data_IF_672786953954
#
_entry.id   IF_672786953954
#
_cell.length_a   1.000
_cell.length_b   1.000
_cell.length_c   1.000
_cell.angle_alpha   90.00
_cell.angle_beta   90.00
_cell.angle_gamma   90.00
#
_symmetry.space_group_name_H-M   'P 1'
#
loop_
_entity.id
_entity.type
_entity.pdbx_description
1 polymer ?
#
# COMPACT_ATOMS: atom_id res chain seq x y z
N UNK A 1 1.79 -6.48 6.73
CA UNK A 1 1.21 -5.48 6.11
C UNK A 1 1.45 -5.62 4.68
N UNK A 2 0.75 -5.53 3.26
CA UNK A 2 0.68 -5.98 2.26
C UNK A 2 0.58 -4.93 1.70
N UNK A 3 1.07 -4.50 0.18
CA UNK A 3 1.09 -3.62 -0.54
C UNK A 3 -0.13 -3.82 -1.72
N UNK A 4 -0.82 -2.97 -1.69
CA UNK A 4 -2.01 -2.94 -2.74
C UNK A 4 -2.03 -2.64 -3.76
N UNK A 5 -2.01 -2.30 -5.02
CA UNK A 5 -2.49 -1.84 -6.27
C UNK A 5 -3.88 -2.53 -7.02
N UNK A 6 -4.06 -0.36 -6.90
CA UNK A 6 -5.42 -0.86 -7.61
C UNK A 6 -6.17 -0.57 -8.94
N UNK A 7 -6.66 -0.57 -9.72
CA UNK A 7 -6.77 0.38 -11.25
C UNK A 7 -8.10 2.09 -10.88
N UNK A 8 -7.86 2.77 -11.18
CA UNK A 8 -8.63 3.73 -9.89
C UNK A 8 -10.06 3.59 -11.48
N UNK A 9 -10.05 4.04 -12.48
CA UNK A 9 -10.94 3.47 -13.43
C UNK A 9 -11.14 2.32 -14.42
N UNK A 10 -11.17 1.35 -13.62
CA UNK A 10 -11.26 -0.17 -14.26
C UNK A 10 -11.73 -0.12 -15.41
N UNK A 11 -13.03 0.72 -15.41
CA UNK A 11 -14.29 0.75 -16.73
C UNK A 11 -13.20 2.20 -18.11
N UNK A 12 -12.44 2.28 -17.57
CA UNK A 12 -11.66 3.36 -18.77
C UNK A 12 -10.52 2.77 -19.38
N UNK A 13 -10.36 2.33 -20.38
CA UNK A 13 -9.10 1.62 -20.97
C UNK A 13 -8.10 2.29 -21.76
N UNK A 14 -8.81 3.59 -21.22
CA UNK A 14 -7.62 4.85 -21.48
C UNK A 14 -7.06 5.23 -20.44
N UNK A 15 -7.60 5.40 -19.45
CA UNK A 15 -6.96 5.63 -17.64
C UNK A 15 -6.50 4.50 -17.11
N UNK A 16 -5.32 4.36 -17.48
CA UNK A 16 -4.47 3.20 -16.60
C UNK A 16 -3.72 3.71 -15.20
N UNK A 17 -3.98 4.74 -15.00
CA UNK A 17 -4.06 5.27 -13.87
C UNK A 17 -4.49 4.10 -12.11
N UNK A 18 -3.73 3.79 -11.62
CA UNK A 18 -3.61 2.88 -10.53
C UNK A 18 -3.18 3.83 -9.18
N UNK A 19 -3.26 3.18 -8.56
CA UNK A 19 -3.61 3.67 -7.13
C UNK A 19 -2.77 2.66 -5.69
N UNK A 20 -2.27 3.50 -5.04
CA UNK A 20 -1.27 2.13 -3.74
C UNK A 20 -2.39 2.61 -2.52
N UNK A 21 -2.62 1.39 -2.08
CA UNK A 21 -3.06 1.47 -0.87
C UNK A 21 -2.67 0.26 0.02
N UNK A 22 -2.48 0.23 1.09
CA UNK A 22 -2.24 -0.76 2.12
C UNK A 22 -2.81 -1.93 3.01
N UNK A 23 -2.87 -3.20 3.01
CA UNK A 23 -3.48 -3.90 4.29
C UNK A 23 -2.70 -4.68 5.11
N UNK A 24 -3.05 -4.19 6.00
CA UNK A 24 -2.58 -5.04 7.31
C UNK A 24 -2.83 -5.99 8.26
N UNK A 25 -2.53 -7.12 8.34
CA UNK A 25 -2.95 -8.21 9.24
C UNK A 25 -2.55 -7.92 10.58
N UNK A 26 -3.14 -7.15 12.05
CA UNK A 26 -2.68 -6.94 13.26
C UNK A 26 -3.46 -8.33 13.92
N UNK A 27 -2.50 -9.27 14.19
CA UNK A 27 -2.29 -10.15 14.97
C UNK A 27 -2.40 -10.20 16.24
N UNK A 28 -2.20 -8.94 16.66
CA UNK A 28 -2.41 -8.51 18.21
C UNK A 28 -3.69 -8.29 18.60
N UNK A 29 -4.20 -7.29 17.68
CA UNK A 29 -5.50 -6.70 17.74
C UNK A 29 -6.55 -7.17 17.21
N UNK A 30 -6.01 -8.81 16.44
CA UNK A 30 -7.06 -9.78 15.84
C UNK A 30 -7.71 -9.40 14.34
N UNK A 31 -7.46 -7.75 14.07
CA UNK A 31 -8.55 -7.39 12.63
C UNK A 31 -7.31 -7.22 11.56
N UNK A 32 -8.13 -6.88 10.12
CA UNK A 32 -7.42 -6.71 9.53
C UNK A 32 -7.42 -5.14 9.30
N UNK A 33 -6.55 -4.40 8.66
CA UNK A 33 -6.88 -2.87 8.26
C UNK A 33 -6.39 -2.51 7.59
N UNK A 34 -7.47 -1.65 6.72
CA UNK A 34 -7.05 -1.12 5.43
C UNK A 34 -6.59 0.82 5.49
N UNK A 35 -5.74 1.07 4.78
CA UNK A 35 -4.92 2.00 5.24
C UNK A 35 -4.68 2.90 2.98
N UNK A 36 -6.19 3.48 3.28
CA UNK A 36 -6.15 4.70 2.01
C UNK A 36 -5.95 5.93 1.54
N UNK A 37 -4.93 6.26 1.41
CA UNK A 37 -5.13 8.01 1.14
C UNK A 37 -5.78 8.57 0.09
N UNK A 38 -6.47 8.08 -0.59
CA UNK A 38 -7.46 8.54 -1.42
C UNK A 38 -8.96 8.19 -0.98
N UNK A 39 -9.00 6.38 -1.07
CA UNK A 39 -10.45 6.09 -0.65
C UNK A 39 -10.59 5.95 0.70
N UNK A 40 -12.08 5.71 0.69
CA UNK A 40 -12.82 5.18 2.27
C UNK A 40 -13.52 4.18 2.19
N UNK A 41 -14.38 3.60 3.38
CA UNK A 41 -15.49 2.59 3.40
C UNK A 41 -16.21 2.76 2.75
N UNK A 42 -16.71 3.95 2.39
CA UNK A 42 -18.04 4.26 1.29
C UNK A 42 -17.71 3.55 -0.21
N UNK A 43 -16.09 3.96 -0.44
CA UNK A 43 -15.92 3.66 -1.76
C UNK A 43 -15.88 1.60 -2.48
N UNK A 44 -17.10 1.24 -2.86
CA UNK A 44 -16.79 0.06 -3.26
C UNK A 44 -16.05 -0.67 -4.31
N UNK A 45 -15.46 0.22 -4.71
CA UNK A 45 -13.81 -0.79 -5.48
C UNK A 45 -12.81 -0.64 -4.64
N UNK A 46 -12.59 0.05 -3.23
CA UNK A 46 -12.15 -0.39 -2.54
C UNK A 46 -12.25 -1.45 -1.43
N UNK A 47 -13.51 -1.44 -1.33
CA UNK A 47 -13.95 -3.08 -0.44
C UNK A 47 -13.94 -4.19 -0.88
N UNK A 48 -14.28 -4.03 -2.33
CA UNK A 48 -14.25 -4.87 -2.96
C UNK A 48 -13.12 -5.81 -3.26
N UNK A 49 -12.42 -5.22 -3.51
CA UNK A 49 -11.00 -5.33 -3.77
C UNK A 49 -9.72 -5.77 -2.41
N UNK A 50 -10.28 -5.18 -1.71
CA UNK A 50 -9.56 -5.41 -0.04
C UNK A 50 -9.89 -6.37 0.02
N UNK A 51 -11.39 -7.24 0.33
CA UNK A 51 -12.22 -8.36 0.82
C UNK A 51 -11.57 -9.42 -0.08
N UNK A 52 -11.66 -9.09 -1.71
CA UNK A 52 -11.50 -10.40 -2.03
C UNK A 52 -10.44 -10.44 -1.57
N UNK A 53 -9.22 -9.82 -1.71
CA UNK A 53 -7.80 -10.58 -1.06
C UNK A 53 -7.45 -10.80 0.55
N UNK A 54 -8.27 -10.20 0.96
CA UNK A 54 -8.41 -10.57 2.50
C UNK A 54 -8.94 -12.11 3.32
N UNK A 55 -10.23 -12.32 2.19
CA UNK A 55 -11.03 -13.54 1.96
C UNK A 55 -10.02 -14.73 1.73
N UNK A 56 -9.14 -14.18 0.32
CA UNK A 56 -7.92 -15.10 -0.19
C UNK A 56 -7.31 -15.55 0.84
N UNK A 57 -6.68 -14.78 1.63
CA UNK A 57 -5.56 -14.77 2.61
C UNK A 57 -6.30 -16.01 3.65
N UNK A 58 -7.29 -15.96 4.36
CA UNK A 58 -8.18 -16.40 5.32
C UNK A 58 -8.20 -17.59 4.59
N UNK A 59 -8.54 -17.93 3.78
CA UNK A 59 -8.52 -19.28 2.76
C UNK A 59 -7.59 -19.87 3.15
N UNK A 60 -6.16 -19.40 2.41
CA UNK A 60 -4.76 -19.43 1.80
C UNK A 60 -4.25 -20.04 3.65
N UNK A 61 -4.49 -19.29 4.29
CA UNK A 61 -4.09 -19.37 5.68
C UNK A 61 -4.64 -20.49 6.67
N UNK A 62 -6.44 -21.09 6.19
CA UNK A 62 -7.03 -21.79 6.64
C UNK A 62 -6.38 -23.13 6.17
N UNK A 63 -5.93 -23.37 5.01
CA UNK A 63 -5.54 -24.54 4.46
C UNK A 63 -4.06 -24.75 4.67
N UNK A 64 -3.06 -23.97 5.06
CA UNK A 64 -1.65 -23.91 4.96
C UNK A 64 -1.41 -24.31 6.51
N UNK A 65 -2.67 -23.58 7.18
CA UNK A 65 -2.35 -23.21 8.73
C UNK A 65 -2.92 -23.99 9.84
N UNK A 66 -4.21 -24.80 9.66
CA UNK A 66 -5.27 -25.16 10.45
C UNK A 66 -4.98 -25.00 11.55
N UNK A 67 -4.29 -26.25 11.91
CA UNK A 67 -3.99 -26.34 13.30
C UNK A 67 -3.01 -25.42 13.96
N UNK A 68 -2.90 -24.14 13.39
CA UNK A 68 -2.13 -22.71 14.27
C UNK A 68 -2.93 -22.65 15.36
N UNK A 69 -2.18 -21.89 16.53
CA UNK A 69 -2.32 -21.43 17.63
C UNK A 69 -3.67 -19.93 17.29
N UNK A 70 -3.26 -19.31 16.14
CA UNK A 70 -3.59 -18.11 15.51
C UNK A 70 -4.96 -18.26 14.61
N UNK A 71 -5.49 -18.44 14.64
CA UNK A 71 -6.73 -18.59 13.34
C UNK A 71 -7.18 -16.70 13.28
N UNK A 72 -7.04 -16.71 11.77
CA UNK A 72 -7.35 -15.16 10.98
C UNK A 72 -8.77 -15.06 10.94
N UNK A 73 -9.73 -16.41 10.26
CA UNK A 73 -10.51 -16.59 9.75
C UNK A 73 -11.88 -15.53 10.33
N UNK A 74 -11.75 -15.43 11.67
CA UNK A 74 -12.52 -14.58 12.18
C UNK A 74 -12.32 -12.99 12.77
N UNK A 75 -11.45 -12.33 12.38
CA UNK A 75 -10.87 -11.16 12.14
C UNK A 75 -11.56 -10.18 11.40
N UNK A 76 -12.41 -9.30 11.80
CA UNK A 76 -13.11 -8.00 11.16
C UNK A 76 -11.76 -7.79 10.29
N UNK A 77 -12.31 -6.81 9.27
CA UNK A 77 -11.62 -5.71 8.39
C UNK A 77 -12.19 -4.51 9.10
N UNK A 78 -11.05 -3.41 9.03
CA UNK A 78 -11.07 -1.90 9.79
C UNK A 78 -10.49 -1.26 8.48
N UNK A 79 -11.49 -0.42 7.98
CA UNK A 79 -10.94 0.89 7.33
C UNK A 79 -10.93 1.69 8.13
N UNK A 80 -9.02 2.03 7.95
CA UNK A 80 -8.83 3.11 8.81
C UNK A 80 -9.10 4.50 8.42
N UNK A 81 -9.55 5.61 9.22
CA UNK A 81 -9.43 6.87 9.16
C UNK A 81 -8.43 7.49 8.45
N UNK A 82 -7.74 7.07 7.45
CA UNK A 82 -6.59 8.48 6.97
C UNK A 82 -6.37 9.35 6.63
N UNK A 83 -5.42 10.65 6.71
CA UNK A 83 -5.18 12.21 5.97
C UNK A 83 -5.50 11.51 4.67
N UNK A 84 -6.39 12.40 4.32
CA UNK A 84 -6.43 12.35 2.13
C UNK A 84 -5.25 13.08 1.68
N UNK A 85 -5.05 12.48 0.84
CA UNK A 85 -4.16 13.23 -0.13
C UNK A 85 -4.94 14.08 -0.63
N UNK A 86 -4.54 15.31 -0.73
CA UNK A 86 -4.75 16.41 -1.62
C UNK A 86 -4.47 16.31 -3.00
N UNK A 87 -3.93 15.06 -3.82
CA UNK A 87 -3.75 15.19 -5.24
C UNK A 87 -3.89 14.03 -5.43
N UNK A 88 -3.38 13.65 -6.69
CA UNK A 88 -3.42 12.11 -7.32
C UNK A 88 -2.31 11.13 -7.83
N UNK A 89 -1.19 11.70 -7.10
CA UNK A 89 0.00 11.56 -7.85
C UNK A 89 0.78 10.63 -6.38
N UNK A 90 0.34 11.10 -5.27
CA UNK A 90 1.24 10.71 -3.74
C UNK A 90 1.04 9.70 -3.08
N UNK A 91 0.10 8.66 -3.33
CA UNK A 91 -0.61 7.30 -2.81
C UNK A 91 0.60 6.66 -2.50
N UNK A 92 1.66 6.40 -3.27
CA UNK A 92 2.86 5.48 -3.48
C UNK A 92 3.66 5.77 -1.77
N UNK A 93 3.88 7.12 -1.81
CA UNK A 93 4.30 7.63 -0.35
C UNK A 93 3.52 7.57 0.55
N UNK A 94 2.39 7.74 0.63
CA UNK A 94 1.42 7.48 1.34
C UNK A 94 1.57 6.49 1.92
N UNK A 95 1.68 5.32 0.75
CA UNK A 95 1.51 3.40 1.25
C UNK A 95 2.87 3.14 1.69
N UNK A 96 3.77 4.10 1.47
CA UNK A 96 5.36 3.24 2.21
C UNK A 96 5.52 3.78 3.58
N UNK A 97 4.56 5.22 3.65
CA UNK A 97 4.63 5.64 5.17
C UNK A 97 3.91 5.15 6.10
N UNK A 98 2.40 4.43 5.50
CA UNK A 98 1.71 3.32 6.19
C UNK A 98 2.51 2.25 7.31
N UNK A 99 3.60 1.83 5.71
CA UNK A 99 4.30 0.34 6.18
C UNK A 99 5.59 1.22 6.63
N UNK A 100 6.31 2.36 7.04
CA UNK A 100 7.08 2.33 7.71
C UNK A 100 6.72 2.84 9.36
N UNK A 101 5.51 3.56 8.99
CA UNK A 101 5.03 4.07 10.32
C UNK A 101 4.07 3.26 11.35
N UNK A 102 2.69 2.35 10.13
CA UNK A 102 2.01 1.75 10.84
C UNK A 102 2.02 1.00 12.10
N UNK A 103 1.75 0.75 13.25
CA UNK A 103 1.68 0.60 14.39
C UNK A 103 0.49 -0.27 15.02
N UNK A 104 -0.93 -0.31 14.49
CA UNK A 104 -1.99 -0.12 15.11
C UNK A 104 -2.74 1.09 16.33
N UNK A 105 -2.38 1.78 15.81
CA UNK A 105 -2.48 2.58 17.41
C UNK A 105 -2.72 3.91 16.85
N UNK A 106 -2.07 4.73 15.87
CA UNK A 106 -1.70 6.01 15.44
C UNK A 106 -1.31 5.80 14.11
N UNK A 107 -2.38 6.80 13.81
CA UNK A 107 -2.16 6.69 12.15
C UNK A 107 -1.02 7.38 11.65
N UNK A 108 -0.35 7.57 10.60
CA UNK A 108 0.80 8.42 10.32
C UNK A 108 -0.17 9.88 9.61
N UNK A 109 0.68 10.84 10.76
CA UNK A 109 0.39 12.04 9.86
C UNK A 109 1.22 13.01 8.61
N UNK A 110 0.76 12.45 7.65
CA UNK A 110 1.75 12.60 6.46
C UNK A 110 0.86 13.56 5.59
N UNK A 111 2.21 14.93 5.29
CA UNK A 111 1.79 16.03 5.15
C UNK A 111 2.48 16.13 3.46
N UNK A 112 2.33 17.34 2.70
CA UNK A 112 2.77 17.28 1.56
C UNK A 112 4.22 17.64 1.61
N UNK A 113 4.85 18.46 2.53
CA UNK A 113 6.30 18.35 2.94
C UNK A 113 6.82 17.32 2.97
N UNK A 114 6.36 16.07 4.02
CA UNK A 114 6.34 15.26 4.34
C UNK A 114 6.62 14.31 2.74
N UNK A 115 5.90 14.10 2.04
CA UNK A 115 6.07 13.50 0.90
C UNK A 115 6.86 14.12 0.13
N UNK A 116 7.32 15.45 -0.12
CA UNK A 116 8.44 16.13 -0.79
C UNK A 116 10.09 15.55 -0.98
N UNK A 117 9.93 15.56 0.70
CA UNK A 117 11.12 15.05 1.71
C UNK A 117 11.42 13.58 1.10
N UNK A 118 10.09 12.99 1.82
CA UNK A 118 10.49 11.46 1.23
C UNK A 118 11.12 11.32 -0.55
N UNK A 119 9.84 11.61 -1.36
CA UNK A 119 10.94 11.96 -2.93
C UNK A 119 12.49 12.31 -3.15
N UNK A 120 12.74 12.98 -2.31
CA UNK A 120 14.17 13.31 -2.63
C UNK A 120 15.07 12.37 -1.74
N UNK A 121 14.22 12.05 -0.20
CA UNK A 121 15.49 11.11 0.34
C UNK A 121 15.10 9.41 -0.80
N UNK A 122 14.14 9.46 -1.35
CA UNK A 122 13.82 7.86 -2.02
C UNK A 122 15.03 7.85 -3.10
N UNK A 123 14.67 9.09 -4.09
CA UNK A 123 15.88 9.71 -5.31
C UNK A 123 17.29 9.26 -5.11
N UNK A 124 17.37 9.97 -3.65
CA UNK A 124 19.20 10.08 -3.33
C UNK A 124 19.20 8.53 -3.17
N UNK A 125 18.54 7.85 -2.34
CA UNK A 125 18.79 6.28 -1.68
C UNK A 125 18.82 5.55 -2.89
N UNK A 126 18.09 5.41 -4.06
CA UNK A 126 17.82 5.56 -5.70
C UNK A 126 19.45 5.39 -5.91
N UNK A 127 19.87 6.87 -6.23
CA UNK A 127 20.87 7.24 -7.26
C UNK A 127 22.44 6.68 -6.12
N UNK A 128 21.91 6.54 -5.06
CA UNK A 128 23.44 5.87 -4.51
C UNK A 128 23.46 4.62 -3.91
N UNK A 129 22.17 3.33 -4.30
CA UNK A 129 22.42 2.39 -4.32
C UNK A 129 23.79 1.75 -5.23
N UNK A 130 24.61 1.79 -5.07
CA UNK A 130 25.97 0.66 -5.30
C UNK A 130 25.28 0.18 -5.81
N UNK A 131 24.77 -1.30 -5.60
CA UNK A 131 24.30 -2.36 -6.10
C UNK A 131 23.34 -1.85 -7.33
N UNK A 132 22.59 -0.79 -7.54
CA UNK A 132 21.63 -0.82 -8.74
C UNK A 132 22.71 0.15 -9.86
N UNK A 133 23.56 0.51 -9.35
CA UNK A 133 24.15 1.67 -10.30
C UNK A 133 25.24 0.44 -11.20
N UNK A 134 25.77 -0.23 -10.17
CA UNK A 134 26.92 -1.41 -11.20
C UNK A 134 26.10 -1.95 -11.86
N UNK A 135 25.05 -2.81 -11.98
CA UNK A 135 23.73 -2.78 -12.90
C UNK A 135 24.12 -2.71 -14.63
N UNK A 136 24.50 -3.59 -15.17
CA UNK A 136 24.42 -3.01 -17.10
C UNK A 136 22.93 -2.96 -16.96
N UNK A 137 22.55 -1.97 -17.56
CA UNK A 137 21.52 -1.58 -18.01
C UNK A 137 20.84 0.10 -16.95
N UNK A 138 21.49 0.17 -15.94
CA UNK A 138 20.82 1.30 -14.50
C UNK A 138 20.43 2.57 -15.69
N UNK A 139 21.55 2.98 -16.17
CA UNK A 139 21.70 4.18 -16.96
C UNK A 139 20.32 4.25 -17.80
N UNK A 140 20.51 3.26 -18.50
CA UNK A 140 19.39 3.49 -19.66
C UNK A 140 17.63 2.96 -18.68
N UNK A 141 18.03 2.21 -17.81
CA UNK A 141 16.32 2.38 -17.18
C UNK A 141 16.02 3.69 -16.46
N UNK A 142 16.94 4.64 -16.38
CA UNK A 142 16.62 5.94 -15.16
C UNK A 142 15.80 6.70 -16.64
N UNK A 143 17.14 6.72 -17.44
CA UNK A 143 17.10 7.61 -18.65
C UNK A 143 15.39 7.71 -19.38
N UNK A 144 15.46 6.20 -19.63
CA UNK A 144 13.47 6.09 -20.30
C UNK A 144 12.47 6.37 -19.28
N UNK A 145 12.68 6.30 -17.64
CA UNK A 145 11.60 6.34 -16.95
C UNK A 145 11.42 8.15 -16.64
N UNK A 146 12.23 8.76 -17.33
CA UNK A 146 12.27 10.50 -17.20
C UNK A 146 12.05 11.05 -18.10
N UNK A 147 11.07 10.22 -19.16
CA UNK A 147 9.88 10.48 -20.56
C UNK A 147 8.43 10.46 -20.21
#
# INVERSE_FOLDING_TARGET
MFPMFQELAPHDQQDKCGHHYAICLDLKNQRFEVLDSIRSEADSDLTTHAEFFINNLKETWNRHYEHSKVQIRHFPIEYVATVKQGNTTDYGFHALEYFAKWEGRVVPAISTATVVELRKIHIWNWLTNEDFNKRSGAREFVEEATL
#
